data_IF_035598805200
#
_entry.id   IF_035598805200
#
_cell.length_a   1.000
_cell.length_b   1.000
_cell.length_c   1.000
_cell.angle_alpha   90.00
_cell.angle_beta   90.00
_cell.angle_gamma   90.00
#
_symmetry.space_group_name_H-M   'P 1'
#
loop_
_entity.id
_entity.type
_entity.pdbx_description
1 polymer ?
#
# COMPACT_ATOMS: atom_id res chain seq x y z
N UNK A 1 -10.60 16.79 -36.95
CA UNK A 1 -10.97 15.58 -36.31
C UNK A 1 -11.61 15.89 -35.10
N UNK A 2 -13.01 15.54 -34.76
CA UNK A 2 -13.44 15.41 -33.46
C UNK A 2 -13.04 14.69 -32.67
N UNK A 3 -12.21 14.95 -31.26
CA UNK A 3 -11.97 13.54 -30.00
C UNK A 3 -12.84 13.24 -29.83
N UNK A 4 -12.94 11.63 -29.13
CA UNK A 4 -13.89 10.87 -27.75
C UNK A 4 -13.10 11.26 -26.72
N UNK A 5 -14.35 11.27 -25.83
CA UNK A 5 -13.96 11.18 -24.26
C UNK A 5 -12.90 11.00 -24.02
N UNK A 6 -12.35 9.43 -23.81
CA UNK A 6 -11.41 8.68 -23.40
C UNK A 6 -10.21 9.13 -24.43
N UNK A 7 -9.83 9.33 -25.81
CA UNK A 7 -8.60 9.90 -26.66
C UNK A 7 -8.09 11.48 -25.73
N UNK A 8 -9.50 12.33 -25.32
CA UNK A 8 -9.46 13.47 -24.74
C UNK A 8 -8.65 13.25 -23.10
N UNK A 9 -9.38 12.13 -22.06
CA UNK A 9 -8.59 11.98 -21.16
C UNK A 9 -7.48 11.00 -21.35
N UNK A 10 -6.70 10.45 -22.24
CA UNK A 10 -5.64 10.22 -22.37
C UNK A 10 -4.57 11.41 -22.58
N UNK A 11 -4.84 11.89 -23.81
CA UNK A 11 -4.16 13.62 -23.43
C UNK A 11 -3.82 14.41 -22.65
N UNK A 12 -4.97 14.38 -21.67
CA UNK A 12 -4.89 15.40 -20.62
C UNK A 12 -4.03 14.07 -20.02
N UNK A 13 -4.07 13.02 -19.39
CA UNK A 13 -3.57 12.22 -18.54
C UNK A 13 -2.01 12.64 -18.74
N UNK A 14 -1.61 12.33 -20.10
CA UNK A 14 0.11 13.04 -20.84
C UNK A 14 0.34 14.13 -20.35
N UNK A 15 -0.58 15.14 -20.20
CA UNK A 15 -0.07 16.50 -20.31
C UNK A 15 0.41 16.59 -19.04
N UNK A 16 -0.72 16.30 -18.25
CA UNK A 16 0.28 15.86 -16.00
C UNK A 16 1.29 15.12 -16.09
N UNK A 17 1.34 14.24 -16.75
CA UNK A 17 2.38 13.30 -16.06
C UNK A 17 3.58 12.61 -17.24
N UNK A 18 3.44 13.25 -18.49
CA UNK A 18 4.58 13.88 -19.43
C UNK A 18 4.73 12.30 -20.21
N UNK A 19 4.62 10.75 -19.85
CA UNK A 19 5.10 9.72 -20.63
C UNK A 19 3.81 8.63 -19.46
N UNK A 20 3.31 7.73 -21.09
CA UNK A 20 2.90 6.79 -20.29
C UNK A 20 3.26 5.32 -21.31
N UNK A 21 3.09 4.13 -21.01
CA UNK A 21 3.62 2.73 -21.61
C UNK A 21 2.20 2.32 -22.36
N UNK A 22 2.41 2.03 -24.08
CA UNK A 22 1.61 1.91 -24.36
C UNK A 22 -0.20 0.77 -24.59
N UNK A 23 0.29 0.08 -23.18
CA UNK A 23 -0.59 -0.67 -22.99
C UNK A 23 -1.68 -0.07 -22.26
N UNK A 24 -0.95 0.61 -21.08
CA UNK A 24 -1.79 1.63 -20.62
C UNK A 24 -2.47 2.67 -20.85
N UNK A 25 -2.03 3.16 -22.48
CA UNK A 25 -2.71 4.12 -22.94
C UNK A 25 -3.50 3.30 -23.72
N UNK A 26 -4.12 1.90 -24.06
CA UNK A 26 -4.95 1.64 -24.86
C UNK A 26 -6.04 1.11 -23.80
N UNK A 27 -5.31 0.49 -22.93
CA UNK A 27 -6.51 0.41 -21.78
C UNK A 27 -7.43 1.47 -21.50
N UNK A 28 -6.64 3.15 -21.27
CA UNK A 28 -7.38 4.11 -21.20
C UNK A 28 -8.35 4.67 -22.26
N UNK A 29 -8.06 3.83 -23.47
CA UNK A 29 -9.14 3.91 -24.48
C UNK A 29 -10.37 2.70 -24.56
N UNK A 30 -10.02 1.78 -23.73
CA UNK A 30 -11.36 0.53 -23.58
C UNK A 30 -12.12 0.87 -22.59
N UNK A 31 -12.89 1.61 -23.11
CA UNK A 31 -14.41 2.26 -22.09
C UNK A 31 -15.10 1.14 -22.17
N UNK A 32 -15.00 0.06 -23.15
CA UNK A 32 -16.09 -1.47 -22.52
C UNK A 32 -15.84 -2.54 -22.41
N UNK A 33 -14.99 -2.77 -21.82
CA UNK A 33 -13.52 -3.64 -21.46
C UNK A 33 -13.57 -4.50 -22.23
N UNK A 34 -13.74 -3.90 -23.23
CA UNK A 34 -13.46 -5.11 -24.47
C UNK A 34 -12.51 -6.03 -24.71
N UNK A 35 -11.51 -5.48 -24.51
CA UNK A 35 -10.33 -5.93 -24.62
C UNK A 35 -9.59 -6.26 -26.28
N UNK A 36 -10.16 -5.60 -26.96
CA UNK A 36 -9.87 -6.19 -28.05
C UNK A 36 -9.27 -4.76 -28.78
N UNK A 37 -7.94 -5.68 -28.75
CA UNK A 37 -6.19 -4.91 -28.70
C UNK A 37 -6.30 -4.13 -30.21
N UNK A 38 -7.09 -5.23 -31.29
CA UNK A 38 -6.78 -4.06 -32.55
C UNK A 38 -7.76 -2.99 -32.74
N UNK A 39 -8.98 -2.93 -32.58
CA UNK A 39 -10.05 -2.21 -32.92
C UNK A 39 -8.96 -0.65 -31.51
N UNK A 40 -8.72 -1.18 -30.37
CA UNK A 40 -8.93 -0.18 -29.99
C UNK A 40 -7.05 0.13 -30.03
N UNK A 41 -5.94 0.17 -30.76
CA UNK A 41 -5.14 0.27 -31.89
C UNK A 41 -5.76 1.12 -33.38
N UNK A 42 -6.47 0.56 -33.41
CA UNK A 42 -7.06 1.89 -34.42
C UNK A 42 -7.97 3.00 -33.77
N UNK A 43 -8.34 3.34 -32.44
CA UNK A 43 -8.86 3.96 -31.53
C UNK A 43 -7.74 5.06 -31.64
N UNK A 44 -6.13 4.19 -31.41
CA UNK A 44 -5.00 5.27 -31.11
C UNK A 44 -4.29 5.55 -32.24
N UNK A 45 -4.35 5.13 -33.51
CA UNK A 45 -3.98 5.56 -34.67
C UNK A 45 -3.70 7.21 -34.91
N UNK A 46 -5.20 7.52 -34.94
CA UNK A 46 -5.47 9.23 -35.42
C UNK A 46 -4.73 9.98 -34.70
N UNK A 47 -4.77 9.35 -32.92
CA UNK A 47 -3.82 10.41 -32.36
C UNK A 47 -2.49 10.64 -32.62
N UNK A 48 -1.73 9.86 -33.30
CA UNK A 48 -0.81 9.92 -33.25
C UNK A 48 -0.16 10.50 -35.24
N UNK A 49 -0.96 9.81 -36.31
CA UNK A 49 -0.99 10.69 -37.36
C UNK A 49 -1.54 12.16 -37.21
N UNK A 50 -2.30 12.79 -36.31
CA UNK A 50 -2.32 13.47 -36.23
C UNK A 50 -1.62 14.74 -35.09
N UNK A 51 -0.81 14.30 -35.10
CA UNK A 51 0.59 14.52 -34.39
C UNK A 51 -0.15 15.13 -32.98
N UNK A 52 -0.98 14.73 -32.05
CA UNK A 52 -1.60 15.00 -30.25
C UNK A 52 -0.49 14.05 -29.97
N UNK A 53 -0.26 12.86 -30.42
CA UNK A 53 0.88 12.17 -29.56
C UNK A 53 2.01 11.06 -30.30
N UNK A 54 3.37 11.38 -29.93
CA UNK A 54 4.24 10.26 -30.16
C UNK A 54 4.53 9.43 -29.36
N UNK A 55 4.46 7.91 -30.20
CA UNK A 55 5.26 6.64 -29.94
C UNK A 55 6.59 6.66 -30.41
N UNK A 56 7.43 6.03 -28.99
CA UNK A 56 8.55 6.24 -29.02
C UNK A 56 8.56 4.16 -29.65
N UNK A 57 9.88 3.88 -29.91
CA UNK A 57 10.56 2.65 -30.44
C UNK A 57 10.17 1.95 -29.18
N UNK A 58 10.57 2.40 -27.57
CA UNK A 58 11.24 1.39 -26.65
C UNK A 58 9.16 1.45 -25.71
N UNK A 59 8.04 1.97 -26.91
CA UNK A 59 6.83 1.52 -26.34
C UNK A 59 5.98 3.26 -25.63
N UNK A 60 7.30 3.90 -25.10
CA UNK A 60 6.82 5.05 -24.23
C UNK A 60 5.97 5.83 -25.64
N UNK A 61 4.80 6.36 -24.70
CA UNK A 61 3.79 7.42 -25.50
C UNK A 61 4.01 8.90 -24.70
N UNK A 62 3.89 9.80 -25.72
CA UNK A 62 4.12 11.12 -25.23
C UNK A 62 3.32 12.10 -25.67
N UNK A 63 3.05 13.64 -25.15
CA UNK A 63 1.73 14.42 -25.82
C UNK A 63 2.86 15.15 -26.50
N UNK A 64 2.45 15.55 -27.46
CA UNK A 64 3.10 16.48 -28.42
C UNK A 64 2.22 18.20 -28.60
N UNK A 65 3.31 18.86 -28.81
CA UNK A 65 2.70 20.42 -28.77
C UNK A 65 1.13 20.32 -29.38
N UNK A 66 0.37 19.66 -29.92
CA UNK A 66 -0.92 19.80 -30.56
C UNK A 66 -2.12 19.22 -29.44
N UNK A 67 -1.35 17.87 -28.83
CA UNK A 67 -1.92 17.51 -27.83
C UNK A 67 -2.31 18.39 -26.41
N UNK A 68 -1.04 19.55 -26.30
CA UNK A 68 -0.78 19.93 -24.81
C UNK A 68 -1.45 21.39 -25.42
N UNK A 69 -1.94 21.73 -26.62
CA UNK A 69 -2.59 22.53 -27.00
C UNK A 69 -4.39 22.56 -26.58
N UNK A 70 -4.83 21.55 -26.06
CA UNK A 70 -6.03 21.49 -25.74
C UNK A 70 -6.47 21.33 -24.43
N UNK A 71 -5.15 21.47 -23.30
CA UNK A 71 -5.09 21.62 -21.73
C UNK A 71 -4.09 22.48 -21.74
N UNK A 72 -4.19 23.96 -22.20
CA UNK A 72 -3.48 24.91 -21.67
C UNK A 72 -2.85 25.10 -20.29
N UNK A 73 -4.32 24.97 -19.36
CA UNK A 73 -4.25 25.30 -17.51
C UNK A 73 -3.27 24.28 -17.25
N UNK A 74 -3.28 23.12 -17.82
CA UNK A 74 -2.69 22.16 -16.77
C UNK A 74 -1.45 22.01 -17.18
N UNK A 75 -1.13 21.77 -15.82
CA UNK A 75 0.82 21.89 -14.78
C UNK A 75 1.16 20.36 -15.47
N UNK A 76 2.42 20.28 -16.04
CA UNK A 76 2.66 18.81 -15.80
C UNK A 76 3.39 18.29 -14.15
N UNK A 77 2.70 17.52 -14.00
CA UNK A 77 3.04 17.26 -12.34
C UNK A 77 4.23 16.44 -12.60
N UNK A 78 4.43 15.52 -13.66
CA UNK A 78 6.06 15.02 -13.77
C UNK A 78 6.02 14.90 -15.25
N UNK A 79 7.51 15.98 -15.51
CA UNK A 79 8.31 16.22 -16.85
C UNK A 79 8.98 14.56 -17.32
N UNK A 80 9.18 14.31 -18.41
CA UNK A 80 9.99 13.60 -19.10
C UNK A 80 11.18 13.93 -19.61
N UNK A 81 12.19 14.54 -18.98
CA UNK A 81 13.45 14.88 -18.60
C UNK A 81 14.52 13.62 -18.91
N UNK A 82 15.69 13.02 -19.03
CA UNK A 82 16.32 12.42 -18.72
C UNK A 82 16.78 11.05 -19.68
N UNK A 83 17.64 10.27 -19.39
CA UNK A 83 17.99 9.15 -19.77
C UNK A 83 16.87 8.13 -19.45
N UNK A 84 16.83 6.92 -20.23
CA UNK A 84 15.88 5.55 -19.82
C UNK A 84 15.69 5.22 -18.72
N UNK A 85 16.35 5.32 -17.72
CA UNK A 85 16.22 4.72 -16.10
C UNK A 85 15.00 6.25 -15.91
N UNK A 86 15.04 7.07 -15.96
CA UNK A 86 14.17 8.27 -15.63
C UNK A 86 12.87 8.01 -16.46
N UNK A 87 12.91 7.94 -17.84
CA UNK A 87 11.95 7.64 -18.55
C UNK A 87 11.11 6.52 -17.71
N UNK A 88 11.22 5.12 -17.84
CA UNK A 88 11.38 4.11 -17.16
C UNK A 88 10.26 4.68 -15.63
N UNK A 89 10.90 5.24 -14.79
CA UNK A 89 10.41 5.31 -13.70
C UNK A 89 9.33 6.96 -14.12
N UNK A 90 9.22 7.75 -14.91
CA UNK A 90 7.93 8.44 -14.63
C UNK A 90 7.12 7.84 -15.22
N UNK A 91 6.81 6.65 -16.48
CA UNK A 91 5.95 5.81 -16.80
C UNK A 91 5.49 4.67 -15.65
N UNK A 92 5.96 4.54 -14.86
CA UNK A 92 6.01 4.12 -13.54
C UNK A 92 4.99 4.86 -12.69
N UNK A 93 5.50 6.10 -12.73
CA UNK A 93 4.48 6.70 -11.79
C UNK A 93 3.70 6.81 -12.35
N UNK A 94 3.41 7.29 -13.76
CA UNK A 94 2.12 7.83 -14.44
C UNK A 94 1.32 6.22 -14.48
N UNK A 95 1.90 5.53 -14.50
CA UNK A 95 0.80 4.42 -14.24
C UNK A 95 0.21 4.70 -13.20
N UNK A 96 0.43 4.38 -11.95
CA UNK A 96 0.52 4.56 -10.72
C UNK A 96 -0.40 5.78 -10.23
N UNK A 97 -0.45 6.74 -11.02
CA UNK A 97 -1.46 7.74 -10.79
C UNK A 97 -2.56 7.66 -11.96
N UNK A 98 -2.82 7.21 -12.85
CA UNK A 98 -3.45 6.43 -13.72
C UNK A 98 -4.80 5.60 -12.75
N UNK A 99 -4.27 4.26 -12.62
CA UNK A 99 -4.70 3.95 -10.86
C UNK A 99 -5.03 4.33 -9.84
N UNK A 100 -4.93 5.45 -9.64
CA UNK A 100 -5.40 6.45 -8.83
C UNK A 100 -6.76 7.36 -9.20
N UNK A 101 -6.47 7.27 -9.95
CA UNK A 101 -7.80 8.20 -10.82
C UNK A 101 -8.50 7.46 -10.98
N UNK A 102 -8.53 6.14 -11.49
CA UNK A 102 -9.26 5.29 -11.84
C UNK A 102 -9.89 4.60 -10.62
N UNK A 103 -9.40 4.66 -9.32
CA UNK A 103 -10.51 4.82 -7.97
C UNK A 103 -10.95 6.32 -7.16
N UNK A 104 -11.00 6.93 -8.08
CA UNK A 104 -11.56 8.54 -7.94
C UNK A 104 -10.54 9.20 -6.42
N UNK A 105 -9.54 8.96 -6.88
CA UNK A 105 -8.44 9.55 -5.99
C UNK A 105 -7.64 10.53 -6.73
N UNK A 106 -7.81 11.59 -6.70
CA UNK A 106 -7.53 13.00 -7.19
C UNK A 106 -5.87 13.20 -7.25
N UNK A 107 -4.92 13.44 -8.05
CA UNK A 107 -3.37 13.21 -7.98
C UNK A 107 -3.51 15.10 -8.24
N UNK A 108 -2.37 15.17 -7.05
CA UNK A 108 -2.06 16.65 -7.30
C UNK A 108 -0.70 16.77 -6.84
N UNK A 109 0.14 18.43 -6.99
CA UNK A 109 1.47 18.29 -7.06
C UNK A 109 1.45 18.98 -6.03
N UNK A 110 1.05 19.26 -5.03
CA UNK A 110 1.08 20.06 -3.38
C UNK A 110 0.04 19.30 -2.19
N UNK A 111 0.67 19.67 -1.04
CA UNK A 111 0.10 19.56 0.27
C UNK A 111 -1.62 20.00 -0.80
N UNK A 112 -2.98 19.54 -0.20
CA UNK A 112 -4.03 19.66 0.10
C UNK A 112 -5.04 19.91 1.73
N UNK A 113 -5.33 20.58 1.99
CA UNK A 113 -6.62 20.64 3.11
C UNK A 113 -7.61 19.86 2.93
N UNK A 114 -7.72 18.68 1.92
CA UNK A 114 -8.83 18.21 1.52
C UNK A 114 -9.36 17.08 2.83
N UNK A 115 -10.54 16.86 3.11
CA UNK A 115 -11.04 15.43 3.67
C UNK A 115 -11.26 14.38 2.86
N UNK A 116 -10.47 14.11 1.88
CA UNK A 116 -10.94 12.60 0.83
C UNK A 116 -9.34 12.78 0.61
N UNK A 117 -8.91 11.45 -0.04
CA UNK A 117 -7.73 10.95 -0.37
C UNK A 117 -6.99 11.34 -1.24
N UNK A 118 -6.23 11.86 -1.37
CA UNK A 118 -5.41 12.04 -2.61
C UNK A 118 -3.79 11.62 -2.58
N UNK A 119 -3.61 11.69 -3.90
CA UNK A 119 -2.44 11.06 -4.47
C UNK A 119 -0.96 12.54 -4.83
N UNK A 120 -0.14 12.17 -4.23
CA UNK A 120 0.96 12.86 -4.71
C UNK A 120 2.09 12.29 -5.46
N UNK A 121 2.33 12.34 -6.46
CA UNK A 121 3.34 11.53 -7.01
C UNK A 121 5.14 11.96 -7.10
N UNK A 122 5.97 10.74 -6.42
CA UNK A 122 7.32 11.43 -6.01
C UNK A 122 7.78 12.30 -6.22
N UNK A 123 7.85 12.59 -7.63
CA UNK A 123 8.53 13.60 -8.10
C UNK A 123 8.02 15.11 -7.76
N UNK A 124 6.88 15.36 -7.11
CA UNK A 124 6.01 16.41 -6.89
C UNK A 124 6.52 16.60 -5.08
N UNK A 125 6.06 15.25 -4.17
CA UNK A 125 6.62 14.70 -3.03
C UNK A 125 8.38 15.10 -2.93
N UNK A 126 9.39 14.82 -3.54
CA UNK A 126 10.42 15.44 -3.57
C UNK A 126 10.94 16.99 -3.45
N UNK A 127 10.07 17.84 -4.30
CA UNK A 127 9.92 19.19 -3.84
C UNK A 127 9.58 19.75 -2.43
N UNK A 128 8.65 19.00 -2.15
CA UNK A 128 7.35 18.76 -1.14
C UNK A 128 8.69 18.83 0.66
N UNK A 129 9.65 17.55 0.02
CA UNK A 129 9.99 17.02 1.01
C UNK A 129 11.63 16.09 0.42
N UNK A 130 12.55 17.27 0.09
CA UNK A 130 13.84 16.65 -0.16
C UNK A 130 14.56 15.96 0.60
N UNK A 131 15.37 15.03 0.22
CA UNK A 131 16.24 14.17 0.70
C UNK A 131 15.64 12.99 1.57
N UNK A 132 14.38 12.94 1.54
CA UNK A 132 13.00 11.97 1.80
C UNK A 132 12.85 10.85 0.51
N UNK A 133 12.58 9.67 1.15
CA UNK A 133 12.20 8.95 -0.10
C UNK A 133 12.74 9.00 -1.58
N UNK A 134 14.23 8.27 -1.73
CA UNK A 134 14.90 8.21 -2.68
C UNK A 134 14.77 7.11 -3.68
N UNK A 135 14.32 6.17 -3.28
CA UNK A 135 14.47 5.24 -3.93
C UNK A 135 14.09 5.20 -5.29
N UNK A 136 13.99 4.13 -6.35
CA UNK A 136 13.51 4.18 -7.38
C UNK A 136 11.92 3.37 -7.44
N UNK A 137 11.53 2.85 -6.23
CA UNK A 137 10.18 1.97 -5.90
C UNK A 137 9.25 3.19 -5.54
N UNK A 138 9.64 4.13 -4.53
CA UNK A 138 8.50 5.00 -4.07
C UNK A 138 8.02 5.89 -5.08
N UNK A 139 7.29 5.53 -5.70
CA UNK A 139 6.24 5.63 -6.83
C UNK A 139 5.11 7.29 -5.67
N UNK A 140 4.92 7.65 -4.99
CA UNK A 140 4.68 8.94 -4.58
C UNK A 140 3.81 8.87 -3.15
N UNK A 141 2.80 9.88 -2.34
CA UNK A 141 2.65 9.70 -1.37
C UNK A 141 0.94 9.23 -1.01
N UNK A 142 0.25 8.79 -0.81
CA UNK A 142 -1.32 8.66 -0.74
C UNK A 142 -1.48 9.43 0.30
N UNK A 143 -2.43 10.41 0.83
CA UNK A 143 -2.96 11.26 2.15
C UNK A 143 -4.47 10.88 2.30
N UNK A 144 -4.55 10.42 3.50
CA UNK A 144 -5.62 10.60 3.37
C UNK A 144 -6.05 11.31 4.56
N UNK A 145 -7.25 11.64 5.54
CA UNK A 145 -7.49 12.42 6.74
C UNK A 145 -6.49 12.12 7.95
N UNK A 146 -6.24 11.27 8.50
CA UNK A 146 -5.48 11.14 9.28
C UNK A 146 -3.97 10.10 9.31
N UNK A 147 -4.13 9.45 8.09
CA UNK A 147 -3.54 8.75 7.39
C UNK A 147 -2.38 9.26 6.43
N UNK A 148 -0.97 8.86 6.19
CA UNK A 148 0.31 9.31 5.20
C UNK A 148 0.77 7.88 5.18
N UNK A 149 0.22 7.37 3.64
CA UNK A 149 1.06 6.05 3.36
C UNK A 149 1.92 6.54 2.14
N UNK A 150 3.17 6.14 2.31
CA UNK A 150 4.18 5.93 1.25
C UNK A 150 4.24 4.84 -0.09
N UNK A 151 3.82 5.23 -0.86
CA UNK A 151 3.70 4.10 -1.76
C UNK A 151 4.92 3.55 -2.37
N UNK A 152 5.00 2.31 -2.49
CA UNK A 152 5.60 1.88 -2.99
C UNK A 152 5.27 0.61 -4.15
N UNK A 153 5.93 0.60 -5.44
CA UNK A 153 5.96 -0.23 -6.57
C UNK A 153 6.42 -1.57 -6.46
N UNK A 154 6.54 -2.45 -5.63
CA UNK A 154 7.39 -3.35 -5.44
C UNK A 154 7.88 -4.50 -6.28
N UNK A 155 6.46 -4.66 -7.23
CA UNK A 155 6.46 -5.67 -8.28
C UNK A 155 6.48 -7.07 -7.55
N UNK A 156 7.59 -7.90 -8.18
CA UNK A 156 7.43 -9.10 -7.92
C UNK A 156 7.88 -9.38 -6.29
N UNK A 157 7.95 -8.19 -5.40
CA UNK A 157 8.56 -8.20 -3.84
C UNK A 157 10.09 -8.22 -3.81
N UNK A 158 11.01 -7.87 -5.00
CA UNK A 158 12.36 -8.22 -4.99
C UNK A 158 13.13 -6.77 -4.30
N UNK A 159 12.46 -5.62 -4.30
CA UNK A 159 13.00 -4.65 -3.34
C UNK A 159 12.51 -3.96 -2.28
N UNK A 160 11.45 -5.30 -1.96
CA UNK A 160 10.88 -4.68 -0.20
C UNK A 160 11.70 -4.06 0.73
N UNK A 161 12.91 -4.75 0.35
CA UNK A 161 13.53 -4.16 1.85
C UNK A 161 14.17 -2.71 1.68
N UNK A 162 14.15 -2.27 0.45
CA UNK A 162 14.44 -0.70 0.07
C UNK A 162 13.18 0.24 0.44
N UNK A 163 12.25 -0.38 -0.36
CA UNK A 163 11.15 0.26 0.62
C UNK A 163 10.53 0.64 2.41
N UNK A 164 11.55 -0.59 2.92
CA UNK A 164 11.05 -0.47 4.29
C UNK A 164 12.59 0.17 4.67
N UNK A 165 13.78 0.40 4.47
CA UNK A 165 14.83 1.36 4.99
C UNK A 165 14.78 2.79 4.76
N UNK A 166 13.52 3.07 3.71
CA UNK A 166 13.30 4.26 3.47
C UNK A 166 12.68 5.06 4.01
N UNK A 167 10.88 3.90 4.62
CA UNK A 167 10.30 4.41 5.69
C UNK A 167 10.63 4.52 6.85
N UNK A 168 11.62 3.85 7.13
CA UNK A 168 12.27 4.17 8.70
C UNK A 168 12.64 5.86 8.83
N UNK A 169 13.60 6.40 7.84
CA UNK A 169 13.81 7.83 7.80
C UNK A 169 12.65 8.41 7.45
N UNK A 170 11.40 7.76 6.59
CA UNK A 170 10.25 8.81 7.13
C UNK A 170 9.40 8.75 8.04
N UNK A 171 9.20 7.81 8.71
CA UNK A 171 8.80 7.60 10.40
C UNK A 171 9.76 8.70 11.45
N UNK A 172 11.18 8.33 11.31
CA UNK A 172 11.53 9.47 12.01
C UNK A 172 11.59 10.94 11.91
N UNK A 173 11.48 11.24 10.85
CA UNK A 173 10.89 12.66 10.08
C UNK A 173 10.06 13.06 10.54
N UNK A 174 8.93 12.58 10.62
CA UNK A 174 7.74 12.84 10.34
C UNK A 174 6.40 12.18 11.82
N UNK A 175 6.57 11.02 12.06
CA UNK A 175 5.97 10.65 12.60
C UNK A 175 6.53 10.84 14.13
N UNK A 176 6.79 11.95 14.53
CA UNK A 176 7.20 12.49 15.78
C UNK A 176 6.75 13.52 16.07
N UNK A 177 6.38 14.45 14.66
CA UNK A 177 5.92 15.65 15.14
C UNK A 177 4.62 15.62 14.30
N UNK A 178 4.21 14.93 14.30
CA UNK A 178 2.63 15.04 13.33
C UNK A 178 1.35 14.07 13.79
N UNK A 179 0.01 14.58 14.35
CA UNK A 179 -1.12 14.18 14.77
C UNK A 179 -1.41 12.78 13.98
N UNK A 180 -0.83 12.46 12.51
CA UNK A 180 -1.33 11.77 11.65
C UNK A 180 -0.69 10.34 11.46
N UNK A 181 -1.36 9.49 11.37
CA UNK A 181 -0.87 8.08 11.37
C UNK A 181 0.31 8.02 10.20
N UNK A 182 1.44 7.02 10.47
CA UNK A 182 2.40 6.94 9.12
C UNK A 182 2.53 5.51 8.68
N UNK A 183 2.58 5.17 7.42
CA UNK A 183 2.25 3.92 6.87
C UNK A 183 3.22 3.89 5.90
N UNK A 184 2.92 2.41 5.24
CA UNK A 184 3.46 2.44 3.86
C UNK A 184 2.16 1.51 2.96
N UNK A 185 2.10 1.70 1.74
CA UNK A 185 1.16 0.78 1.03
C UNK A 185 2.18 0.21 -0.40
N UNK A 186 2.77 -1.09 0.30
CA UNK A 186 3.49 -2.23 -0.84
C UNK A 186 2.44 -2.50 -2.01
N UNK A 187 2.81 -1.90 -3.28
CA UNK A 187 1.99 -2.62 -4.45
C UNK A 187 3.06 -3.71 -4.92
N UNK A 188 1.72 -4.48 -5.38
CA UNK A 188 2.11 -5.89 -6.26
C UNK A 188 1.79 -6.61 -7.44
N UNK A 189 2.36 -7.36 -7.79
CA UNK A 189 1.05 -8.35 -8.91
C UNK A 189 -0.09 -8.96 -8.24
N UNK A 190 -0.87 -9.37 -8.18
CA UNK A 190 -2.03 -10.23 -7.50
C UNK A 190 -1.45 -11.40 -7.20
N UNK A 191 -0.99 -12.49 -8.40
CA UNK A 191 0.08 -13.96 -7.84
C UNK A 191 0.90 -13.76 -7.16
N UNK A 192 1.40 -12.73 -6.48
CA UNK A 192 2.91 -12.99 -5.82
C UNK A 192 1.90 -12.47 -4.24
N UNK A 193 1.16 -11.68 -4.28
CA UNK A 193 0.42 -10.96 -2.84
C UNK A 193 0.73 -11.79 -1.81
N UNK A 194 0.09 -12.69 -1.48
CA UNK A 194 -0.13 -13.64 -0.75
C UNK A 194 1.08 -14.45 -0.38
N UNK A 195 2.17 -14.54 -0.93
CA UNK A 195 3.87 -15.22 -0.70
C UNK A 195 4.66 -13.54 -0.05
N UNK A 196 4.52 -12.69 -0.58
CA UNK A 196 4.94 -11.09 -0.35
C UNK A 196 4.29 -10.79 1.14
N UNK A 197 2.96 -10.72 1.42
CA UNK A 197 2.55 -10.83 3.25
C UNK A 197 3.44 -11.78 4.17
N UNK A 198 3.36 -13.44 3.34
CA UNK A 198 3.46 -14.20 4.38
C UNK A 198 5.04 -13.76 5.22
N UNK A 199 6.18 -13.53 3.72
CA UNK A 199 7.19 -13.36 3.62
C UNK A 199 7.88 -12.51 4.86
N UNK A 200 6.50 -11.51 5.19
CA UNK A 200 6.89 -10.34 5.54
C UNK A 200 6.83 -10.03 6.84
N UNK A 201 5.68 -10.69 7.18
CA UNK A 201 4.76 -11.38 8.33
C UNK A 201 6.24 -12.45 9.21
N UNK A 202 6.83 -13.11 8.53
CA UNK A 202 6.76 -14.07 8.93
C UNK A 202 8.32 -13.76 9.25
N UNK A 203 9.07 -13.31 8.38
CA UNK A 203 10.42 -12.27 8.86
C UNK A 203 10.15 -11.47 10.23
N UNK A 204 9.00 -10.66 10.51
CA UNK A 204 8.85 -9.52 11.27
C UNK A 204 8.58 -10.15 12.09
N UNK A 205 7.51 -11.29 12.81
CA UNK A 205 7.54 -12.36 13.88
C UNK A 205 8.96 -12.89 14.43
N UNK A 206 9.58 -13.57 13.35
CA UNK A 206 11.03 -14.05 13.37
C UNK A 206 11.89 -13.16 14.74
N UNK A 207 11.89 -12.25 13.88
CA UNK A 207 12.64 -10.64 14.48
C UNK A 207 12.47 -10.21 15.92
N UNK A 208 10.66 -10.63 15.98
CA UNK A 208 10.41 -10.23 17.49
C UNK A 208 10.22 -11.48 18.37
N UNK A 209 10.47 -12.60 17.69
CA UNK A 209 10.89 -13.82 18.88
C UNK A 209 12.55 -14.03 19.31
N UNK A 210 13.14 -13.03 18.28
CA UNK A 210 14.83 -12.73 18.87
C UNK A 210 15.01 -11.93 19.70
N UNK A 211 14.64 -10.84 19.84
CA UNK A 211 14.40 -9.56 20.72
C UNK A 211 13.88 -10.33 21.79
N UNK A 212 13.19 -11.02 22.12
CA UNK A 212 12.65 -11.10 23.22
C UNK A 212 13.08 -12.75 23.88
N UNK A 213 13.89 -12.97 22.83
CA UNK A 213 14.83 -14.19 23.36
C UNK A 213 16.34 -13.74 24.00
N UNK A 214 16.88 -14.75 25.10
CA UNK A 214 17.93 -14.47 25.98
C UNK A 214 19.21 -14.94 25.25
N UNK A 215 19.06 -16.10 24.14
CA UNK A 215 20.34 -16.32 23.34
C UNK A 215 20.51 -15.56 22.53
N UNK A 216 21.88 -15.77 21.98
CA UNK A 216 22.40 -14.93 21.11
C UNK A 216 22.19 -15.89 19.39
N UNK A 217 21.29 -14.87 18.83
CA UNK A 217 21.27 -15.50 17.52
C UNK A 217 22.31 -16.10 16.39
N UNK A 218 22.17 -17.21 16.43
CA UNK A 218 22.91 -17.91 15.45
C UNK A 218 22.82 -18.05 13.65
N UNK A 219 23.97 -17.94 13.21
CA UNK A 219 23.69 -17.59 11.29
C UNK A 219 22.71 -18.73 11.42
N UNK A 220 22.14 -20.04 11.89
CA UNK A 220 21.68 -20.89 11.59
C UNK A 220 20.13 -20.56 11.49
N UNK A 221 19.94 -19.74 12.22
CA UNK A 221 18.56 -19.54 12.83
C UNK A 221 18.10 -18.01 12.14
N UNK A 222 18.84 -17.91 10.97
CA UNK A 222 18.09 -16.31 10.32
C UNK A 222 17.81 -17.46 8.76
N UNK A 223 16.38 -16.41 8.08
CA UNK A 223 15.55 -17.05 7.09
C UNK A 223 16.51 -17.21 5.86
N UNK A 224 16.66 -18.08 5.06
CA UNK A 224 17.62 -17.77 4.17
C UNK A 224 17.62 -16.72 2.72
N UNK A 225 16.80 -15.51 2.81
CA UNK A 225 16.41 -14.47 2.16
C UNK A 225 16.59 -13.39 3.11
N UNK A 226 17.42 -13.50 3.94
CA UNK A 226 18.13 -12.39 5.11
C UNK A 226 18.78 -11.31 4.38
N UNK A 227 17.98 -10.00 3.92
CA UNK A 227 18.87 -8.70 4.05
C UNK A 227 19.86 -8.48 5.20
N UNK A 228 20.99 -8.08 5.35
CA UNK A 228 21.33 -7.81 6.40
C UNK A 228 21.43 -6.29 7.28
N UNK A 229 19.89 -5.48 6.67
CA UNK A 229 18.80 -4.85 7.65
C UNK A 229 18.58 -5.28 8.53
N UNK A 230 18.15 -5.13 9.72
CA UNK A 230 17.27 -5.91 10.82
C UNK A 230 15.76 -4.90 10.59
N UNK A 231 15.05 -5.16 9.81
CA UNK A 231 13.65 -4.85 9.76
C UNK A 231 13.06 -5.04 11.32
N UNK A 232 13.65 -2.88 11.84
CA UNK A 232 12.56 -2.66 12.71
C UNK A 232 11.22 -2.29 12.25
N UNK A 233 10.13 -3.17 11.80
CA UNK A 233 9.45 -2.40 11.90
C UNK A 233 8.14 -1.93 12.89
N UNK A 234 8.48 -2.41 13.79
CA UNK A 234 8.25 -2.07 15.05
C UNK A 234 8.39 -0.76 15.63
N UNK A 235 9.28 0.06 14.89
CA UNK A 235 9.80 1.70 15.86
C UNK A 235 9.28 2.53 14.32
N UNK A 236 9.23 2.03 12.91
CA UNK A 236 9.76 2.69 12.26
C UNK A 236 7.89 3.13 10.73
N UNK A 237 6.99 2.41 11.35
CA UNK A 237 5.91 2.34 10.67
C UNK A 237 4.41 2.05 12.15
N UNK A 238 3.01 3.11 11.53
CA UNK A 238 2.36 2.04 12.35
C UNK A 238 1.27 1.21 11.27
N UNK A 239 1.16 1.55 10.25
CA UNK A 239 0.75 0.43 9.40
C UNK A 239 1.58 -0.02 8.14
N UNK A 240 1.07 -1.27 7.86
CA UNK A 240 1.92 -1.65 6.32
C UNK A 240 0.83 -2.30 5.47
N UNK A 241 0.45 -1.82 4.53
CA UNK A 241 -0.74 -2.54 4.37
C UNK A 241 0.13 -2.85 2.73
N UNK A 242 -0.64 -3.85 2.31
CA UNK A 242 -0.73 -4.80 0.99
C UNK A 242 -2.00 -5.06 0.16
N UNK A 243 -1.23 -4.08 -1.21
CA UNK A 243 -2.39 -4.12 -1.96
C UNK A 243 -2.05 -4.82 -3.36
N UNK A 244 -2.43 -5.34 -4.22
CA UNK A 244 -2.03 -5.80 -5.99
C UNK A 244 -2.90 -4.59 -6.51
N UNK A 245 -2.48 -4.88 -7.68
CA UNK A 245 -2.57 -3.44 -8.87
C UNK A 245 -3.66 -3.00 -8.80
N UNK A 246 -4.67 -4.43 -9.02
CA UNK A 246 -5.66 -4.53 -10.03
C UNK A 246 -6.99 -4.19 -8.55
N UNK A 247 -6.69 -4.13 -7.44
CA UNK A 247 -6.96 -4.34 -5.53
C UNK A 247 -7.23 -3.01 -5.32
N UNK A 248 -6.69 -1.76 -5.65
CA UNK A 248 -6.84 -0.25 -5.18
C UNK A 248 -7.87 0.20 -4.85
N UNK A 249 -8.72 0.24 -6.03
CA UNK A 249 -10.20 0.47 -5.47
C UNK A 249 -11.06 0.09 -4.23
N UNK A 250 -10.35 -1.41 -4.11
CA UNK A 250 -11.22 -1.93 -3.39
C UNK A 250 -10.55 -2.18 -1.77
N UNK A 251 -8.84 -2.28 -1.65
CA UNK A 251 -8.08 -1.46 -0.72
C UNK A 251 -8.48 -0.28 0.00
N UNK A 252 -9.02 0.63 -1.26
CA UNK A 252 -9.65 1.97 -0.52
C UNK A 252 -10.71 2.08 0.26
N UNK A 253 -11.84 1.11 -0.26
CA UNK A 253 -12.93 0.66 0.48
C UNK A 253 -13.31 -0.14 1.58
N UNK A 254 -12.14 -0.90 1.69
CA UNK A 254 -11.77 -1.62 2.43
C UNK A 254 -11.26 -0.71 3.95
N UNK A 255 -10.38 0.21 3.64
CA UNK A 255 -9.40 1.04 4.49
C UNK A 255 -10.95 1.82 5.01
N UNK A 256 -12.04 2.58 4.48
CA UNK A 256 -13.21 2.83 4.65
C UNK A 256 -14.05 2.06 5.60
N UNK A 257 -14.00 1.07 5.61
CA UNK A 257 -14.50 -0.11 5.93
C UNK A 257 -14.36 -0.09 7.92
N UNK A 258 -12.87 -0.96 7.58
CA UNK A 258 -11.88 -0.91 8.86
C UNK A 258 -11.93 0.44 10.04
N UNK A 259 -12.05 1.61 9.07
CA UNK A 259 -12.29 2.51 9.71
C UNK A 259 -14.12 2.79 10.50
N UNK A 260 -14.88 2.72 10.00
CA UNK A 260 -16.14 2.02 10.49
C UNK A 260 -16.36 1.59 11.55
N UNK A 261 -15.68 -0.18 10.89
CA UNK A 261 -16.15 -0.98 12.45
C UNK A 261 -15.43 -0.59 13.16
N UNK A 262 -14.23 -0.16 13.33
CA UNK A 262 -13.49 0.39 14.49
C UNK A 262 -14.11 1.71 15.53
N UNK A 263 -14.92 2.43 14.78
CA UNK A 263 -15.79 3.20 15.24
C UNK A 263 -17.02 2.61 16.03
N UNK A 264 -17.52 1.85 15.37
CA UNK A 264 -18.63 0.95 15.83
C UNK A 264 -18.21 0.31 16.90
N UNK A 265 -17.47 -0.64 16.94
CA UNK A 265 -17.02 -1.34 18.24
C UNK A 265 -16.49 -0.40 19.41
N UNK A 266 -15.98 0.95 18.80
CA UNK A 266 -15.50 1.71 20.59
C UNK A 266 -16.87 2.36 20.89
N UNK A 267 -17.84 2.53 19.88
CA UNK A 267 -19.12 3.03 20.29
C UNK A 267 -20.07 1.60 21.25
N UNK A 268 -19.85 1.04 20.99
CA UNK A 268 -20.62 -0.11 21.78
C UNK A 268 -19.65 -0.64 23.02
N UNK A 269 -18.55 0.28 23.49
CA UNK A 269 -17.49 -0.44 24.64
C UNK A 269 -16.43 -1.11 24.37
N UNK A 270 -16.38 -1.69 23.08
CA UNK A 270 -15.46 -2.27 23.33
C UNK A 270 -14.22 -1.64 22.52
N UNK A 271 -13.02 -2.63 23.18
CA UNK A 271 -11.84 -1.94 22.48
C UNK A 271 -11.10 -2.73 21.50
N UNK A 272 -11.20 -1.53 20.64
CA UNK A 272 -10.34 -2.12 19.13
C UNK A 272 -9.03 -1.54 19.51
N UNK A 273 -7.94 -2.35 19.44
CA UNK A 273 -6.53 -2.39 20.01
C UNK A 273 -5.96 -2.14 18.95
N UNK A 274 -5.20 -0.90 18.74
CA UNK A 274 -3.44 -1.02 18.76
C UNK A 274 -3.01 -1.08 20.16
N UNK A 275 -2.28 -2.02 19.99
CA UNK A 275 -1.27 -2.47 21.08
C UNK A 275 -0.23 -1.53 21.78
N UNK A 276 -0.62 -0.08 21.00
CA UNK A 276 0.61 0.49 21.25
C UNK A 276 0.11 1.28 22.70
N UNK A 277 -1.13 1.40 23.00
CA UNK A 277 -1.69 2.36 23.88
C UNK A 277 -2.84 1.68 25.00
N UNK A 278 -1.08 1.30 25.85
CA UNK A 278 -1.98 0.23 26.80
C UNK A 278 -2.67 0.78 28.02
N UNK A 279 -3.69 0.52 28.03
CA UNK A 279 -4.99 0.00 29.40
C UNK A 279 -5.42 -1.28 29.06
N UNK A 280 -4.70 -2.27 29.72
CA UNK A 280 -5.15 -3.48 29.16
C UNK A 280 -5.79 -4.18 30.71
N UNK A 281 -6.60 -3.90 31.48
CA UNK A 281 -6.92 -4.48 32.57
C UNK A 281 -8.06 -4.95 32.71
N UNK A 282 -8.87 -4.11 31.87
CA UNK A 282 -10.40 -4.29 32.20
C UNK A 282 -11.04 -4.72 31.01
N UNK A 283 -11.14 -5.37 29.87
CA UNK A 283 -11.84 -5.74 29.00
C UNK A 283 -11.47 -7.32 28.83
N UNK A 284 -12.97 -7.85 28.23
CA UNK A 284 -13.34 -9.70 28.34
C UNK A 284 -12.24 -9.66 26.39
N UNK A 285 -12.89 -8.62 25.75
CA UNK A 285 -12.42 -9.10 24.61
C UNK A 285 -11.54 -8.10 23.92
N UNK A 286 -10.46 -7.91 23.09
CA UNK A 286 -9.47 -6.92 22.61
C UNK A 286 -10.17 -7.52 21.11
N UNK A 287 -10.10 -6.61 19.96
CA UNK A 287 -10.65 -6.75 18.72
C UNK A 287 -9.14 -5.92 18.04
N UNK A 288 -8.93 -7.09 17.09
CA UNK A 288 -8.36 -6.16 15.81
C UNK A 288 -8.60 -6.60 14.66
N UNK A 289 -9.28 -5.48 14.40
CA UNK A 289 -9.88 -5.00 12.74
C UNK A 289 -9.00 -5.00 11.71
N UNK A 290 -9.03 -5.99 11.00
CA UNK A 290 -7.89 -6.08 9.73
C UNK A 290 -8.61 -6.09 8.53
N UNK A 291 -9.58 -6.03 8.16
CA UNK A 291 -10.26 -6.16 6.44
C UNK A 291 -9.10 -5.18 5.51
N UNK A 292 -8.81 -3.84 5.67
CA UNK A 292 -7.62 -3.72 4.82
C UNK A 292 -6.25 -4.07 4.82
N UNK A 293 -6.09 -5.59 5.39
CA UNK A 293 -4.65 -6.65 5.15
C UNK A 293 -3.51 -5.73 5.74
N UNK A 294 -3.73 -5.02 7.11
CA UNK A 294 -2.80 -4.26 7.53
C UNK A 294 -1.36 -5.28 8.25
N UNK A 295 -0.23 -5.23 7.40
CA UNK A 295 0.90 -6.74 7.65
C UNK A 295 0.92 -6.77 9.21
N UNK A 296 1.02 -5.28 10.05
CA UNK A 296 1.79 -5.34 11.66
C UNK A 296 0.35 -5.27 12.07
N UNK A 297 -0.61 -5.49 12.28
CA UNK A 297 -1.87 -6.11 12.81
C UNK A 297 -1.99 -7.93 13.06
N UNK A 298 -1.66 -8.34 11.82
CA UNK A 298 -1.28 -9.83 12.08
C UNK A 298 0.00 -10.12 12.81
N UNK A 299 1.41 -9.35 13.04
CA UNK A 299 2.14 -9.26 14.05
C UNK A 299 1.79 -9.45 15.33
N UNK A 300 0.95 -8.20 15.20
CA UNK A 300 0.58 -8.14 17.15
C UNK A 300 -0.73 -8.60 17.21
N UNK A 301 -1.71 -9.46 16.47
CA UNK A 301 -2.22 -10.44 17.07
C UNK A 301 -1.44 -11.48 17.49
N UNK A 302 -0.46 -12.12 16.71
CA UNK A 302 0.57 -13.12 17.08
C UNK A 302 1.40 -12.75 18.30
N UNK A 303 1.83 -11.53 18.62
CA UNK A 303 2.54 -11.00 19.56
C UNK A 303 1.54 -11.32 20.73
N UNK A 304 0.27 -10.90 20.67
CA UNK A 304 -0.71 -10.51 22.06
C UNK A 304 -0.98 -12.41 22.15
N UNK A 305 -1.55 -13.02 21.15
CA UNK A 305 -1.39 -14.33 21.88
C UNK A 305 -0.19 -15.18 22.04
N UNK A 306 1.33 -15.17 21.53
CA UNK A 306 2.21 -15.67 22.66
C UNK A 306 2.61 -15.04 23.60
N UNK A 307 2.46 -13.94 24.57
CA UNK A 307 2.33 -13.46 25.95
C UNK A 307 0.89 -14.00 26.70
N UNK A 308 -0.08 -14.48 25.78
CA UNK A 308 -0.90 -15.07 26.61
C UNK A 308 -0.53 -16.32 26.59
N UNK A 309 -0.52 -17.16 25.64
CA UNK A 309 0.47 -18.27 25.91
C UNK A 309 1.62 -19.04 26.99
N UNK A 310 2.31 -17.33 27.11
CA UNK A 310 3.34 -17.57 27.90
C UNK A 310 2.75 -17.37 29.29
N UNK A 311 1.78 -16.93 29.51
CA UNK A 311 1.20 -15.99 30.94
C UNK A 311 0.52 -17.66 31.40
N UNK A 312 -0.07 -18.11 30.79
CA UNK A 312 -0.43 -19.50 30.73
C UNK A 312 0.09 -20.76 31.36
N UNK A 313 1.64 -20.82 30.68
CA UNK A 313 2.45 -21.77 31.12
C UNK A 313 3.49 -21.52 32.68
N UNK A 314 3.29 -20.26 32.84
CA UNK A 314 3.91 -19.98 34.12
C UNK A 314 3.04 -20.53 35.41
N UNK A 315 3.59 -21.14 36.46
CA UNK A 315 2.82 -21.96 37.55
C UNK A 315 2.63 -21.07 38.64
N UNK A 316 1.91 -19.69 38.38
CA UNK A 316 1.56 -18.69 39.46
C UNK A 316 0.81 -17.72 39.12
N UNK A 317 0.44 -17.43 37.69
CA UNK A 317 0.04 -16.40 37.35
C UNK A 317 -1.69 -16.84 37.05
N UNK A 318 -2.77 -15.68 38.49
CA UNK A 318 -3.80 -16.00 37.59
C UNK A 318 -4.45 -16.19 36.00
N UNK A 319 -5.15 -17.14 35.85
CA UNK A 319 -5.44 -17.25 34.10
C UNK A 319 -5.82 -16.00 34.03
N UNK A 320 -5.40 -15.50 32.63
CA UNK A 320 -5.76 -13.96 32.20
C UNK A 320 -7.38 -14.24 31.60
N UNK A 321 -7.82 -13.41 31.91
CA UNK A 321 -9.49 -13.07 31.39
C UNK A 321 -9.70 -12.73 30.42
N UNK A 322 -8.35 -12.11 29.59
CA UNK A 322 -8.69 -11.36 27.92
C UNK A 322 -8.74 -12.54 27.10
N UNK A 323 -10.12 -11.91 25.95
CA UNK A 323 -9.57 -12.92 24.82
C UNK A 323 -8.99 -12.02 23.68
N UNK A 324 -8.66 -12.38 22.59
CA UNK A 324 -8.03 -11.65 21.59
C UNK A 324 -9.19 -11.82 20.08
N UNK A 325 -9.54 -11.29 19.51
CA UNK A 325 -10.41 -11.81 18.65
C UNK A 325 -9.93 -10.55 16.90
N UNK A 326 -9.55 -11.45 15.89
CA UNK A 326 -9.22 -10.85 14.43
C UNK A 326 -10.05 -10.58 13.64
N UNK A 327 -10.91 -9.53 13.37
CA UNK A 327 -11.92 -9.69 12.38
C UNK A 327 -10.88 -9.53 10.74
N UNK A 328 -10.95 -10.39 9.79
CA UNK A 328 -10.09 -10.23 8.47
C UNK A 328 -11.76 -10.61 7.46
N UNK A 329 -11.08 -10.01 6.63
CA UNK A 329 -12.28 -11.02 5.50
C UNK A 329 -12.24 -12.31 5.32
N UNK A 330 -13.50 -12.92 4.45
CA UNK A 330 -13.79 -14.08 4.62
C UNK A 330 -13.11 -15.13 4.08
N UNK A 331 -12.73 -14.32 2.62
CA UNK A 331 -11.32 -14.64 1.79
C UNK A 331 -9.68 -14.88 2.15
N UNK A 332 -10.00 -14.31 3.67
CA UNK A 332 -8.24 -14.39 4.68
C UNK A 332 -8.29 -15.36 5.43
N UNK A 333 -9.54 -15.43 6.16
CA UNK A 333 -9.10 -16.43 6.96
C UNK A 333 -8.27 -17.89 6.91
N UNK A 334 -8.51 -18.42 5.71
CA UNK A 334 -7.59 -19.54 5.52
C UNK A 334 -6.12 -18.86 5.47
N UNK A 335 -5.69 -17.58 5.05
CA UNK A 335 -4.60 -17.36 5.02
C UNK A 335 -4.01 -16.82 6.87
N UNK A 336 -4.65 -16.52 7.75
CA UNK A 336 -4.63 -16.23 8.99
C UNK A 336 -4.36 -17.42 9.59
N UNK A 337 -5.27 -18.81 9.18
CA UNK A 337 -5.02 -19.82 9.76
C UNK A 337 -3.62 -20.30 9.60
N UNK A 338 -3.29 -20.35 8.05
CA UNK A 338 -1.81 -20.75 7.82
C UNK A 338 -0.72 -20.39 8.73
N UNK A 339 -0.94 -18.51 9.36
CA UNK A 339 0.05 -18.19 9.47
C UNK A 339 0.37 -18.46 11.28
N UNK A 340 -0.37 -19.22 11.98
CA UNK A 340 -0.50 -19.14 13.39
C UNK A 340 -1.15 -20.51 13.64
N UNK A 341 -1.17 -21.58 13.63
CA UNK A 341 -2.04 -22.78 13.36
C UNK A 341 -2.21 -23.52 14.91
N UNK A 342 -1.10 -23.18 15.44
CA UNK A 342 -0.81 -23.77 16.91
C UNK A 342 -1.75 -22.53 17.98
N UNK A 343 -1.59 -21.47 17.40
CA UNK A 343 -2.25 -20.22 18.33
C UNK A 343 -3.53 -20.09 18.44
N UNK A 344 -3.88 -20.24 17.54
CA UNK A 344 -5.31 -20.12 17.25
C UNK A 344 -6.51 -21.38 18.02
N UNK A 345 -5.56 -22.40 17.99
CA UNK A 345 -6.34 -23.73 18.77
C UNK A 345 -6.40 -23.26 20.13
N UNK A 346 -6.01 -21.65 20.88
CA UNK A 346 -6.41 -21.48 21.90
C UNK A 346 -7.91 -21.15 22.22
N UNK A 347 -8.42 -21.36 23.60
CA UNK A 347 -10.10 -20.83 23.70
C UNK A 347 -10.28 -19.53 23.74
N UNK A 348 -8.95 -18.77 24.22
CA UNK A 348 -8.73 -17.06 23.76
C UNK A 348 -9.05 -16.56 22.72
N UNK A 349 -8.13 -17.29 21.69
CA UNK A 349 -8.51 -16.85 20.36
C UNK A 349 -9.39 -16.84 19.01
N UNK A 350 -10.11 -15.84 19.17
CA UNK A 350 -10.90 -15.79 17.74
C UNK A 350 -10.35 -15.10 16.87
N UNK A 351 -11.42 -15.89 15.38
CA UNK A 351 -10.92 -15.53 14.47
C UNK A 351 -12.29 -15.26 13.64
N UNK A 352 -12.72 -14.08 12.96
CA UNK A 352 -13.79 -13.82 12.51
C UNK A 352 -13.74 -13.54 11.18
N UNK A 353 -14.23 -14.12 9.48
CA UNK A 353 -14.48 -14.00 8.81
C UNK A 353 -15.98 -13.08 8.63
N UNK A 354 -15.94 -11.78 7.83
CA UNK A 354 -17.08 -10.89 7.43
C UNK A 354 -17.28 -11.39 6.06
N UNK A 355 -18.33 -10.88 5.66
CA UNK A 355 -18.93 -11.74 4.14
C UNK A 355 -18.89 -9.47 3.87
N UNK A 356 -18.31 -8.97 3.44
CA UNK A 356 -18.28 -7.91 2.92
C UNK A 356 -18.62 -7.90 1.42
N UNK A 357 -20.01 -7.93 0.96
CA UNK A 357 -20.13 -7.61 -0.19
C UNK A 357 -20.39 -6.32 -0.30
#
# INVERSE_FOLDING_TARGET
>A
MKLHENQLRLIWHLCRFSLLDYESCLHLLDTEETGDRVALSYAFRPLTKNKYLSRQKSGAVSVLKKGKALFPEEDALVSAGGGETMQRRVMQISRMALRMEEADIPCCGALQTWDTPYFIPSTCWRRIAPGLLSTTRFVGMLIWTDIRLAVYDIGDGAMEWQARAEGSLFYTRYGSYETKATGMLLLCQPERKTAIAENIIRQTMWYRKQLLSTHPITERDKPARWSTAPIRLRTQYEHVYLADYDGLSRFLDDLLYEERMIADLQAKGNQCSDPRHGDWETWPIRYFVNPANDLLKYVYFYSALRELQRMKSGQNAPAPQVKYAMLVKQQDLPFLHSLYPELLNMEEAFCYGDRFE
#
